data_IF_394452028911
#
_entry.id   IF_394452028911
#
_cell.length_a   1.000
_cell.length_b   1.000
_cell.length_c   1.000
_cell.angle_alpha   90.00
_cell.angle_beta   90.00
_cell.angle_gamma   90.00
#
_symmetry.space_group_name_H-M   'P 1'
#
loop_
_entity.id
_entity.type
_entity.pdbx_description
1 polymer ?
#
# COMPACT_ATOMS: atom_id res chain seq x y z
N UNK A 1 1.21 54.45 9.65
CA UNK A 1 0.68 53.60 9.31
C UNK A 1 0.93 52.53 8.75
N UNK A 2 1.16 52.70 7.47
CA UNK A 2 1.02 51.76 6.65
C UNK A 2 2.67 50.57 6.62
N UNK A 3 3.80 51.34 6.77
CA UNK A 3 5.36 50.72 6.45
C UNK A 3 5.55 49.71 7.43
N UNK A 4 4.92 49.59 8.74
CA UNK A 4 4.93 48.68 9.53
C UNK A 4 4.49 47.69 8.98
N UNK A 5 3.14 47.46 8.51
CA UNK A 5 2.72 46.59 7.98
C UNK A 5 3.58 45.73 6.54
N UNK A 6 4.02 46.22 5.87
CA UNK A 6 5.08 45.94 5.13
C UNK A 6 6.10 44.96 5.26
N UNK A 7 7.15 45.54 6.57
CA UNK A 7 7.92 44.92 7.33
C UNK A 7 7.22 43.60 7.87
N UNK A 8 6.09 43.35 8.12
CA UNK A 8 5.28 42.31 8.93
C UNK A 8 5.47 40.95 7.68
N UNK A 9 4.78 41.32 6.34
CA UNK A 9 4.39 40.63 5.38
C UNK A 9 5.81 40.21 5.04
N UNK A 10 6.56 41.08 4.86
CA UNK A 10 7.93 40.65 4.60
C UNK A 10 8.56 39.66 5.32
N UNK A 11 8.13 39.86 6.69
CA UNK A 11 8.71 38.59 7.67
C UNK A 11 7.86 37.14 7.46
N UNK A 12 6.73 37.34 7.27
CA UNK A 12 5.83 36.23 6.88
C UNK A 12 6.34 35.57 5.67
N UNK A 13 6.59 36.37 4.39
CA UNK A 13 6.77 35.49 3.17
C UNK A 13 7.92 34.82 3.49
N UNK A 14 8.57 35.04 4.27
CA UNK A 14 10.10 34.71 4.48
C UNK A 14 10.01 33.53 5.46
N UNK A 15 9.23 32.96 6.48
CA UNK A 15 8.49 32.16 7.11
C UNK A 15 8.13 30.97 6.20
N UNK A 16 7.55 31.21 5.27
CA UNK A 16 6.32 30.44 4.47
C UNK A 16 7.41 29.44 3.52
N UNK A 17 8.53 30.47 2.94
CA UNK A 17 9.39 29.97 1.95
C UNK A 17 10.15 29.25 2.99
N UNK A 18 10.23 29.48 4.12
CA UNK A 18 11.16 28.02 4.50
C UNK A 18 10.50 26.96 4.89
N UNK A 19 9.23 27.26 5.03
CA UNK A 19 8.00 25.48 5.23
C UNK A 19 8.07 24.68 3.94
N UNK A 20 8.19 25.96 2.83
CA UNK A 20 8.35 24.87 1.40
C UNK A 20 9.60 24.31 1.20
N UNK A 21 10.52 24.76 1.31
CA UNK A 21 11.58 23.92 1.19
C UNK A 21 11.72 22.85 2.16
N UNK A 22 10.98 22.33 3.25
CA UNK A 22 10.92 21.08 4.00
C UNK A 22 10.16 19.68 3.22
N UNK A 23 9.50 20.35 1.50
CA UNK A 23 8.76 19.72 1.17
C UNK A 23 8.93 19.07 0.09
N UNK A 24 10.65 19.23 0.10
CA UNK A 24 11.01 18.96 -1.65
C UNK A 24 12.35 18.14 -1.59
N UNK A 25 12.37 17.41 -0.12
CA UNK A 25 13.29 16.02 -0.17
C UNK A 25 12.62 15.02 -0.22
N UNK A 26 13.08 14.28 -0.91
CA UNK A 26 12.48 12.68 -1.35
C UNK A 26 12.52 12.33 -0.31
N UNK A 27 11.47 11.90 0.04
CA UNK A 27 11.77 10.96 1.43
C UNK A 27 11.54 9.93 1.04
N UNK A 28 12.75 9.07 0.80
CA UNK A 28 13.63 7.78 0.51
C UNK A 28 12.45 6.77 1.01
N UNK A 29 11.29 6.38 1.04
CA UNK A 29 10.48 5.83 1.72
C UNK A 29 10.39 4.33 1.53
N UNK A 30 10.90 4.12 0.12
CA UNK A 30 11.09 2.91 -0.25
C UNK A 30 12.94 2.44 0.47
N UNK A 31 13.83 3.19 1.16
CA UNK A 31 14.86 2.58 1.70
C UNK A 31 14.43 2.58 2.60
N UNK A 32 13.56 2.48 3.46
CA UNK A 32 13.16 1.91 4.83
C UNK A 32 12.48 0.28 4.79
N UNK A 33 11.56 0.05 3.63
CA UNK A 33 10.87 -0.85 3.57
C UNK A 33 11.92 -2.01 3.54
N UNK A 34 13.06 -1.39 2.25
CA UNK A 34 14.62 -2.46 1.90
C UNK A 34 14.81 -2.90 3.42
N UNK A 35 15.04 -2.16 4.17
CA UNK A 35 16.13 -2.08 5.51
C UNK A 35 15.44 -3.11 6.36
N UNK A 36 13.81 -3.72 6.28
CA UNK A 36 13.07 -4.25 6.87
C UNK A 36 13.14 -5.50 6.70
N UNK A 37 13.68 -5.44 5.13
CA UNK A 37 14.22 -7.16 4.59
C UNK A 37 14.94 -8.03 4.92
N UNK A 38 15.63 -7.11 5.55
CA UNK A 38 17.40 -7.97 5.72
C UNK A 38 17.45 -8.76 7.81
N UNK A 39 15.75 -8.56 8.35
CA UNK A 39 15.60 -8.98 9.42
C UNK A 39 15.18 -10.47 9.70
N UNK A 40 14.82 -11.16 8.49
CA UNK A 40 13.46 -12.29 8.07
C UNK A 40 14.49 -13.61 7.73
N UNK A 41 15.20 -14.25 8.20
CA UNK A 41 16.18 -15.33 9.09
C UNK A 41 14.67 -16.06 9.61
N UNK A 42 13.43 -15.96 8.58
CA UNK A 42 12.75 -16.63 9.07
C UNK A 42 12.42 -18.18 8.73
N UNK A 43 12.04 -19.30 9.45
CA UNK A 43 12.41 -20.43 8.51
C UNK A 43 11.52 -20.58 7.34
N UNK A 44 11.51 -21.97 6.19
CA UNK A 44 11.01 -21.59 4.99
C UNK A 44 9.60 -21.51 5.44
N UNK A 45 9.05 -22.26 6.60
CA UNK A 45 7.29 -22.26 7.45
C UNK A 45 6.69 -21.32 7.14
N UNK A 46 7.53 -20.10 8.05
CA UNK A 46 6.86 -18.57 7.57
C UNK A 46 6.15 -18.02 6.36
N UNK A 47 7.14 -18.59 5.28
CA UNK A 47 6.69 -18.04 3.78
C UNK A 47 5.48 -18.18 3.48
N UNK A 48 5.30 -20.03 3.55
CA UNK A 48 4.10 -20.30 3.19
C UNK A 48 2.72 -20.13 3.39
N UNK A 49 3.31 -19.82 5.11
CA UNK A 49 2.27 -19.22 5.48
C UNK A 49 1.74 -17.73 6.08
N UNK A 50 2.63 -16.95 5.22
CA UNK A 50 2.33 -16.07 4.31
C UNK A 50 1.14 -15.52 3.23
N UNK A 51 1.99 -16.84 2.00
CA UNK A 51 1.50 -16.88 1.02
C UNK A 51 -0.18 -17.59 1.17
N UNK A 52 0.02 -18.37 2.34
CA UNK A 52 -1.19 -18.88 2.41
C UNK A 52 -2.29 -17.97 2.76
N UNK A 53 -1.80 -17.31 3.69
CA UNK A 53 -2.67 -15.54 4.32
C UNK A 53 -3.16 -15.01 3.74
N UNK A 54 -2.31 -14.46 2.59
CA UNK A 54 -2.66 -13.50 1.22
C UNK A 54 -3.14 -13.94 0.22
N UNK A 55 -3.10 -15.56 0.03
CA UNK A 55 -4.47 -16.46 -0.60
C UNK A 55 -5.65 -16.02 0.01
N UNK A 56 -5.94 -16.44 1.13
CA UNK A 56 -7.14 -16.51 2.24
C UNK A 56 -7.50 -14.92 2.03
N UNK A 57 -6.58 -13.97 2.22
CA UNK A 57 -7.12 -12.64 2.23
C UNK A 57 -7.69 -12.39 1.21
N UNK A 58 -7.31 -12.52 -0.08
CA UNK A 58 -8.09 -12.44 -1.47
C UNK A 58 -9.21 -12.86 -1.41
N UNK A 59 -9.11 -14.46 -1.43
CA UNK A 59 -10.73 -14.79 -1.09
C UNK A 59 -11.59 -14.42 -0.14
N UNK A 60 -11.73 -13.66 0.97
CA UNK A 60 -12.08 -13.14 2.13
C UNK A 60 -12.65 -11.66 1.35
N UNK A 61 -11.61 -11.15 0.71
CA UNK A 61 -12.05 -9.79 -0.05
C UNK A 61 -12.64 -9.98 -1.36
N UNK A 62 -12.92 -11.01 -2.34
CA UNK A 62 -13.36 -11.14 -3.31
C UNK A 62 -14.84 -11.60 -2.21
N UNK A 63 -15.21 -12.25 -1.79
CA UNK A 63 -16.80 -12.17 -0.89
C UNK A 63 -17.40 -11.29 -0.38
N UNK A 64 -16.33 -10.53 0.31
CA UNK A 64 -16.86 -8.94 0.71
C UNK A 64 -17.24 -8.52 -0.40
N UNK A 65 -16.66 -7.92 -1.12
CA UNK A 65 -16.89 -7.70 -2.77
C UNK A 65 -18.81 -8.00 -3.02
N UNK A 66 -18.76 -9.57 -3.45
CA UNK A 66 -19.88 -10.09 -3.91
C UNK A 66 -21.02 -9.89 -2.72
N UNK A 67 -20.50 -9.69 -1.37
CA UNK A 67 -21.72 -9.64 -1.09
C UNK A 67 -22.44 -8.45 -0.56
N UNK A 68 -21.16 -6.89 -0.96
CA UNK A 68 -22.10 -5.88 -0.65
C UNK A 68 -22.65 -5.44 -2.15
N UNK A 69 -21.77 -5.92 -3.30
CA UNK A 69 -22.87 -5.86 -4.49
C UNK A 69 -24.38 -6.49 -4.19
N UNK A 70 -24.61 -7.88 -4.14
CA UNK A 70 -25.60 -8.44 -3.26
C UNK A 70 -26.48 -7.50 -2.27
N UNK A 71 -26.19 -6.65 -1.50
CA UNK A 71 -26.88 -6.18 -0.69
C UNK A 71 -27.01 -4.29 -1.04
N UNK A 72 -26.38 -3.93 -1.80
CA UNK A 72 -26.40 -2.76 -2.74
C UNK A 72 -27.83 -3.03 -3.57
N UNK A 73 -27.78 -4.26 -4.62
CA UNK A 73 -29.03 -4.38 -5.76
C UNK A 73 -30.14 -4.91 -4.83
N UNK A 74 -30.09 -5.10 -3.41
CA UNK A 74 -31.05 -5.31 -2.62
C UNK A 74 -31.91 -4.18 -1.64
N UNK A 75 -31.09 -3.03 -2.25
CA UNK A 75 -31.23 -1.38 -1.45
C UNK A 75 -31.12 -1.86 0.05
N UNK A 76 -30.09 -1.96 0.56
CA UNK A 76 -30.23 -2.23 2.24
C UNK A 76 -29.69 -1.12 2.20
N UNK A 77 -29.76 -0.10 3.32
CA UNK A 77 -29.67 1.06 3.67
C UNK A 77 -28.46 0.84 4.44
N UNK A 78 -27.63 2.10 4.14
CA UNK A 78 -26.32 2.03 4.55
C UNK A 78 -25.06 1.32 3.70
N UNK A 79 -25.03 0.61 2.60
CA UNK A 79 -24.43 -0.13 1.52
C UNK A 79 -24.28 1.25 0.58
N UNK A 80 -23.62 1.98 0.26
CA UNK A 80 -23.54 2.67 -0.96
C UNK A 80 -22.45 2.34 -2.16
N UNK A 81 -22.87 2.99 -3.58
CA UNK A 81 -22.33 2.67 -5.03
C UNK A 81 -20.84 2.57 -4.81
N UNK A 82 -20.64 3.84 -4.06
CA UNK A 82 -18.99 3.97 -3.51
C UNK A 82 -18.06 3.00 -2.70
N UNK A 83 -18.52 2.32 -2.02
CA UNK A 83 -17.96 1.67 -0.90
C UNK A 83 -18.28 0.31 -1.81
N UNK A 84 -18.98 -0.11 -2.48
CA UNK A 84 -18.56 -1.47 -3.29
C UNK A 84 -17.66 -1.13 -4.67
N UNK A 85 -17.81 -0.04 -4.93
CA UNK A 85 -16.46 0.60 -5.99
C UNK A 85 -15.19 0.12 -5.38
N UNK A 86 -15.12 0.70 -3.91
CA UNK A 86 -13.95 1.06 -3.58
C UNK A 86 -12.85 -0.62 -2.92
N UNK A 87 -14.25 -1.18 -2.38
CA UNK A 87 -13.83 -2.51 -2.13
C UNK A 87 -13.57 -3.66 -3.49
N UNK A 88 -14.19 -3.67 -4.32
CA UNK A 88 -14.05 -4.67 -5.73
C UNK A 88 -12.28 -3.37 -6.45
N UNK A 89 -11.95 -2.35 -5.79
CA UNK A 89 -10.39 -1.99 -6.40
C UNK A 89 -9.33 -2.66 -5.67
N UNK A 90 -9.47 -2.39 -4.21
CA UNK A 90 -9.02 -3.18 -3.21
C UNK A 90 -8.63 -4.42 -3.50
N UNK A 91 -9.55 -5.22 -3.71
CA UNK A 91 -9.87 -6.83 -4.17
C UNK A 91 -8.72 -6.82 -5.61
N UNK A 92 -8.51 -5.87 -6.54
CA UNK A 92 -8.44 -5.98 -7.75
C UNK A 92 -6.59 -5.81 -7.50
N UNK A 93 -6.64 -4.97 -6.74
CA UNK A 93 -4.48 -4.44 -6.16
C UNK A 93 -4.49 -5.65 -5.76
N UNK A 94 -4.91 -6.23 -4.31
CA UNK A 94 -4.53 -7.17 -3.34
C UNK A 94 -4.06 -8.36 -3.96
N UNK A 95 -5.35 -8.75 -5.42
CA UNK A 95 -4.88 -10.13 -6.20
C UNK A 95 -3.68 -9.81 -6.95
N UNK A 96 -3.57 -8.84 -7.42
CA UNK A 96 -2.13 -8.55 -8.71
C UNK A 96 -0.87 -8.57 -7.29
N UNK A 97 -1.09 -7.86 -6.78
CA UNK A 97 0.55 -7.79 -5.15
C UNK A 97 0.77 -9.42 -5.00
N UNK A 98 -0.89 -10.59 -4.50
CA UNK A 98 -0.57 -11.59 -4.52
C UNK A 98 -0.06 -12.68 -5.88
N UNK A 99 -0.33 -11.92 -6.88
CA UNK A 99 0.51 -12.84 -7.97
C UNK A 99 1.72 -12.34 -8.20
N UNK A 100 2.07 -11.26 -8.12
CA UNK A 100 3.78 -10.86 -7.97
C UNK A 100 4.11 -11.79 -7.30
N UNK A 101 3.97 -11.55 -6.20
CA UNK A 101 4.52 -12.86 -4.77
C UNK A 101 4.47 -14.56 -5.23
N UNK A 102 3.70 -14.64 -5.76
CA UNK A 102 3.93 -16.10 -5.91
C UNK A 102 4.78 -16.31 -7.59
N UNK A 103 4.78 -14.77 -8.46
CA UNK A 103 5.85 -15.24 -9.45
C UNK A 103 7.38 -15.28 -8.70
N UNK A 104 7.51 -14.25 -7.94
CA UNK A 104 8.96 -14.02 -7.30
C UNK A 104 9.09 -15.89 -6.59
N UNK A 105 8.22 -16.55 -5.92
CA UNK A 105 8.86 -17.84 -5.43
C UNK A 105 8.96 -18.79 -6.61
N UNK A 106 7.97 -18.58 -7.60
CA UNK A 106 8.43 -19.77 -8.56
C UNK A 106 9.93 -19.11 -9.21
N UNK A 107 10.34 -17.91 -8.85
CA UNK A 107 11.83 -17.67 -9.64
C UNK A 107 12.63 -18.27 -8.72
N UNK A 108 12.14 -17.78 -7.48
CA UNK A 108 13.33 -18.17 -6.05
C UNK A 108 13.59 -19.61 -5.96
N UNK A 109 12.85 -20.68 -6.23
CA UNK A 109 13.08 -21.58 -6.26
C UNK A 109 13.58 -22.33 -7.17
N UNK A 110 13.21 -22.02 -8.71
CA UNK A 110 14.35 -22.34 -9.62
C UNK A 110 15.24 -21.89 -9.58
N UNK A 111 15.98 -20.93 -9.34
CA UNK A 111 17.07 -20.05 -8.65
C UNK A 111 18.38 -20.99 -7.79
N UNK A 112 17.64 -21.45 -7.04
CA UNK A 112 18.55 -22.68 -6.13
C UNK A 112 18.34 -23.56 -6.80
N UNK A 113 17.60 -24.52 -7.50
CA UNK A 113 17.59 -25.50 -7.89
C UNK A 113 18.77 -25.60 -9.22
N UNK A 114 18.69 -24.06 -10.00
CA UNK A 114 19.53 -24.07 -10.53
C UNK A 114 21.14 -23.64 -9.85
N UNK A 115 21.28 -23.02 -8.87
CA UNK A 115 22.40 -23.03 -8.28
C UNK A 115 23.30 -24.12 -8.35
N UNK A 116 24.79 -24.26 -9.53
CA UNK A 116 25.71 -25.30 -8.90
C UNK A 116 26.09 -25.25 -7.87
N UNK A 117 25.83 -26.65 -7.26
CA UNK A 117 26.93 -27.40 -5.88
C UNK A 117 28.45 -26.93 -6.62
#
# INVERSE_FOLDING_TARGET
MSSQQIDAVLSQIRAMQSQIRGVGAPRNDVAQVAAAADAVQAPASSFANVLKQGLDQVNQTQQRAADLAAQFERGVPGVELPQVMLEMQKASVSFRAVTEVRNKLVDAYQTIMNMPI
#
